data_IF_050983738655
#
_entry.id   IF_050983738655
#
_cell.length_a   1.000
_cell.length_b   1.000
_cell.length_c   1.000
_cell.angle_alpha   90.00
_cell.angle_beta   90.00
_cell.angle_gamma   90.00
#
_symmetry.space_group_name_H-M   'P 1'
#
loop_
_entity.id
_entity.type
_entity.pdbx_description
1 polymer ?
#
# COMPACT_ATOMS: atom_id res chain seq x y z
N UNK A 1 12.63 1.04 3.68
CA UNK A 1 13.11 1.38 4.96
C UNK A 1 14.28 2.38 4.54
N UNK A 2 13.74 3.98 4.46
CA UNK A 2 14.56 5.75 4.30
C UNK A 2 15.57 5.54 5.60
N UNK A 3 15.16 5.48 6.39
CA UNK A 3 15.80 6.03 7.92
C UNK A 3 17.39 5.69 7.60
N UNK A 4 17.88 4.25 8.12
CA UNK A 4 19.54 4.01 7.55
C UNK A 4 20.21 4.95 6.68
N UNK A 5 20.00 4.96 5.65
CA UNK A 5 20.40 5.71 4.01
C UNK A 5 20.69 7.07 4.47
N UNK A 6 19.61 8.15 5.46
CA UNK A 6 19.15 9.62 5.98
C UNK A 6 20.46 9.47 6.83
N UNK A 7 20.71 8.94 7.90
CA UNK A 7 22.36 8.24 9.07
C UNK A 7 22.95 8.65 8.53
N UNK A 8 23.34 7.58 7.50
CA UNK A 8 24.64 7.25 6.63
C UNK A 8 25.09 8.93 6.39
N UNK A 9 24.18 9.40 5.37
CA UNK A 9 24.55 10.72 4.66
C UNK A 9 24.56 11.68 5.38
N UNK A 10 24.04 11.94 6.66
CA UNK A 10 24.58 12.97 7.74
C UNK A 10 25.78 12.71 8.38
N UNK A 11 26.23 11.57 8.44
CA UNK A 11 27.77 11.13 9.25
C UNK A 11 28.47 11.13 8.47
N UNK A 12 28.42 11.50 6.85
CA UNK A 12 29.59 11.73 6.12
C UNK A 12 30.06 13.33 5.76
N UNK A 13 28.82 14.06 5.57
CA UNK A 13 28.31 15.53 5.71
C UNK A 13 27.54 15.72 5.76
N UNK A 14 27.22 16.94 6.73
CA UNK A 14 25.10 17.67 6.55
C UNK A 14 24.95 18.02 5.48
N UNK A 15 25.20 18.18 5.10
CA UNK A 15 25.34 18.53 3.42
C UNK A 15 24.36 17.56 2.34
N UNK A 16 24.82 16.78 3.10
CA UNK A 16 24.66 15.19 1.82
C UNK A 16 23.69 14.62 2.47
N UNK A 17 23.37 14.84 4.02
CA UNK A 17 22.27 14.38 4.91
C UNK A 17 20.75 14.67 4.24
N UNK A 18 21.12 16.35 3.73
CA UNK A 18 19.61 16.94 3.25
C UNK A 18 19.44 16.72 2.16
N UNK A 19 20.66 16.73 1.44
CA UNK A 19 19.88 15.84 -0.38
C UNK A 19 19.51 14.55 -0.16
N UNK A 20 19.99 13.75 0.84
CA UNK A 20 19.53 12.39 0.65
C UNK A 20 18.34 12.05 1.04
N UNK A 21 17.56 13.21 2.20
CA UNK A 21 16.52 13.51 2.73
C UNK A 21 15.35 13.79 1.46
N UNK A 22 15.81 15.07 0.99
CA UNK A 22 15.04 15.16 -0.17
C UNK A 22 14.80 14.28 -0.96
N UNK A 23 15.72 13.90 -1.72
CA UNK A 23 15.47 12.95 -2.98
C UNK A 23 14.68 11.80 -1.92
N UNK A 24 14.93 11.32 -1.22
CA UNK A 24 14.45 10.52 -0.62
C UNK A 24 12.98 10.38 -0.25
N UNK A 25 12.23 11.67 0.55
CA UNK A 25 10.96 11.99 0.33
C UNK A 25 10.42 12.09 -1.31
N UNK A 26 10.84 12.38 -2.12
CA UNK A 26 10.42 12.09 -3.81
C UNK A 26 10.14 11.14 -3.74
N UNK A 27 10.89 9.99 -3.63
CA UNK A 27 11.18 8.90 -4.01
C UNK A 27 9.73 8.13 -3.28
N UNK A 28 9.87 8.61 -1.99
CA UNK A 28 8.82 7.89 -1.10
C UNK A 28 7.12 8.31 -1.64
N UNK A 29 7.27 9.65 -2.32
CA UNK A 29 6.03 9.77 -2.40
C UNK A 29 5.66 9.51 -3.90
N UNK A 30 6.73 9.30 -4.57
CA UNK A 30 6.32 8.37 -6.21
C UNK A 30 5.85 6.85 -5.78
N UNK A 31 6.79 6.22 -4.90
CA UNK A 31 6.11 5.01 -4.50
C UNK A 31 5.25 4.37 -3.85
N UNK A 32 4.95 5.32 -2.97
CA UNK A 32 3.35 5.29 -1.78
C UNK A 32 2.08 5.51 -3.04
N UNK A 33 2.28 6.96 -3.65
CA UNK A 33 1.70 7.44 -4.35
C UNK A 33 1.38 6.98 -6.24
N UNK A 34 2.09 6.08 -6.87
CA UNK A 34 2.47 5.64 -8.35
C UNK A 34 2.68 4.26 -8.28
N UNK A 35 3.48 4.12 -7.66
CA UNK A 35 4.53 2.82 -7.80
C UNK A 35 3.64 1.84 -7.39
N UNK A 36 3.30 1.84 -5.66
CA UNK A 36 2.56 0.76 -4.87
C UNK A 36 0.75 0.51 -5.66
N UNK A 37 0.39 1.28 -5.95
CA UNK A 37 -0.93 1.28 -6.73
C UNK A 37 -1.17 0.23 -7.91
N UNK A 38 0.20 0.75 -8.88
CA UNK A 38 0.06 0.49 -10.16
C UNK A 38 0.71 -1.00 -9.94
N UNK A 39 1.51 -1.71 -8.98
CA UNK A 39 1.71 -2.94 -9.00
C UNK A 39 0.55 -3.58 -7.84
N UNK A 40 0.13 -3.22 -7.19
CA UNK A 40 -1.18 -3.71 -6.36
C UNK A 40 -1.77 -3.79 -7.37
N UNK A 41 -2.31 -2.85 -8.83
CA UNK A 41 -3.47 -2.90 -9.46
C UNK A 41 -3.07 -4.29 -10.60
N UNK A 42 -1.92 -4.66 -10.85
CA UNK A 42 -1.66 -5.64 -11.11
C UNK A 42 -1.15 -6.48 -11.39
N UNK A 43 -0.66 -7.13 -9.60
CA UNK A 43 -1.17 -8.35 -9.10
C UNK A 43 -2.52 -8.48 -8.52
N UNK A 44 -3.54 -7.79 -8.27
CA UNK A 44 -4.74 -8.17 -7.71
C UNK A 44 -6.05 -7.77 -8.46
N UNK A 45 -6.06 -6.52 -9.09
CA UNK A 45 -7.14 -6.05 -9.91
C UNK A 45 -7.99 -4.99 -9.30
N UNK A 46 -8.02 -4.97 -8.31
CA UNK A 46 -8.68 -4.22 -7.18
C UNK A 46 -8.71 -2.87 -7.37
N UNK A 47 -9.90 -2.35 -8.27
CA UNK A 47 -10.63 -0.84 -7.70
C UNK A 47 -10.24 -0.43 -6.28
N UNK A 48 -9.28 0.62 -6.25
CA UNK A 48 -9.09 1.66 -5.28
C UNK A 48 -10.29 2.20 -4.55
N UNK A 49 -11.63 2.33 -5.19
CA UNK A 49 -12.89 2.56 -4.36
C UNK A 49 -13.25 1.35 -3.76
N UNK A 50 -12.83 0.26 -4.04
CA UNK A 50 -13.14 -1.18 -3.30
C UNK A 50 -12.83 -1.57 -1.77
N UNK A 51 -11.20 -0.70 -1.61
CA UNK A 51 -10.84 -0.66 -0.63
C UNK A 51 -11.17 -0.04 0.41
N UNK A 52 -11.48 1.65 -0.28
CA UNK A 52 -11.88 2.66 0.46
C UNK A 52 -13.26 2.15 1.10
N UNK A 53 -14.17 1.95 0.20
CA UNK A 53 -15.36 1.08 1.12
C UNK A 53 -15.27 0.24 2.00
N UNK A 54 -14.48 -0.89 2.18
CA UNK A 54 -14.12 -1.91 2.73
C UNK A 54 -13.40 -1.26 4.37
N UNK A 55 -12.31 -0.25 4.15
CA UNK A 55 -12.06 0.09 4.96
C UNK A 55 -13.20 1.29 5.97
N UNK A 56 -14.08 1.77 5.31
CA UNK A 56 -15.42 2.53 6.07
C UNK A 56 -16.29 1.93 6.66
N UNK A 57 -16.10 0.36 5.86
CA UNK A 57 -17.12 -0.40 6.48
C UNK A 57 -16.19 -0.97 7.86
N UNK A 58 -15.18 -1.70 7.53
CA UNK A 58 -14.21 -1.99 8.96
C UNK A 58 -14.00 -1.31 10.08
N UNK A 59 -13.63 0.11 9.73
CA UNK A 59 -13.82 0.76 10.51
C UNK A 59 -14.97 1.18 11.33
N UNK A 60 -16.32 1.27 11.10
CA UNK A 60 -17.36 1.31 11.24
C UNK A 60 -17.48 0.08 12.41
N UNK A 61 -17.57 -1.35 11.88
CA UNK A 61 -17.84 -2.45 12.51
C UNK A 61 -16.91 -2.42 13.53
N UNK A 62 -15.39 -2.48 13.40
CA UNK A 62 -14.08 -2.82 14.39
C UNK A 62 -13.42 -2.02 14.98
N UNK A 63 -13.68 -0.23 14.70
CA UNK A 63 -12.72 0.89 14.83
C UNK A 63 -11.41 0.45 14.45
N UNK A 64 -10.55 0.74 14.56
CA UNK A 64 -9.11 1.04 13.93
C UNK A 64 -8.98 -0.44 13.44
N UNK A 65 -9.19 -1.77 14.75
CA UNK A 65 -9.25 -3.44 14.37
C UNK A 65 -9.43 -3.30 12.90
N UNK A 66 -10.57 -2.79 12.75
CA UNK A 66 -11.64 -3.03 11.22
C UNK A 66 -10.89 -2.58 9.94
N UNK A 67 -10.21 -1.30 10.82
CA UNK A 67 -9.70 -0.89 9.44
C UNK A 67 -8.63 -1.58 9.10
N UNK A 68 -7.66 -1.96 9.91
CA UNK A 68 -6.40 -2.99 9.98
C UNK A 68 -6.56 -4.22 8.65
N UNK A 69 -7.57 -4.71 9.12
CA UNK A 69 -8.70 -5.82 9.00
C UNK A 69 -8.59 -5.66 7.35
N UNK A 70 -9.28 -5.02 6.88
CA UNK A 70 -10.36 -4.21 5.71
C UNK A 70 -9.17 -4.53 4.25
N UNK A 71 -8.08 -4.19 4.12
CA UNK A 71 -7.32 -4.52 3.23
C UNK A 71 -7.44 -6.39 3.28
N UNK A 72 -6.78 -6.85 3.83
CA UNK A 72 -6.38 -8.45 3.76
C UNK A 72 -7.59 -9.09 3.70
N UNK A 73 -8.67 -8.90 4.01
CA UNK A 73 -10.07 -10.12 4.03
C UNK A 73 -10.76 -9.15 2.66
N UNK A 74 -10.56 -8.07 2.55
CA UNK A 74 -11.22 -7.45 0.85
C UNK A 74 -10.31 -8.20 -0.17
N UNK A 75 -9.65 -8.50 -0.01
CA UNK A 75 -8.44 -9.12 -1.13
C UNK A 75 -8.79 -10.59 -1.01
N UNK A 76 -9.08 -11.25 0.38
CA UNK A 76 -9.35 -12.75 0.32
C UNK A 76 -10.70 -13.07 -0.53
N UNK A 77 -11.98 -12.40 -0.43
CA UNK A 77 -13.21 -12.18 -0.34
C UNK A 77 -13.17 -12.37 -2.17
N UNK A 78 -12.45 -11.39 -2.73
CA UNK A 78 -12.60 -10.94 -3.92
C UNK A 78 -11.39 -12.17 -4.63
N UNK A 79 -10.36 -12.85 -4.48
CA UNK A 79 -9.92 -14.00 -4.55
C UNK A 79 -10.81 -15.01 -4.62
N UNK A 80 -11.49 -15.48 -3.53
CA UNK A 80 -12.34 -16.54 -3.82
C UNK A 80 -13.65 -16.19 -4.78
N UNK A 81 -14.34 -14.95 -4.64
CA UNK A 81 -15.22 -14.86 -5.96
C UNK A 81 -14.69 -15.12 -7.10
N UNK A 82 -13.44 -14.76 -7.58
CA UNK A 82 -12.96 -14.91 -8.91
C UNK A 82 -12.47 -16.38 -9.36
N UNK A 83 -12.02 -17.06 -8.38
CA UNK A 83 -11.75 -18.53 -8.51
C UNK A 83 -13.41 -19.10 -8.75
N UNK A 84 -14.19 -18.72 -7.76
CA UNK A 84 -15.65 -19.22 -7.76
C UNK A 84 -16.13 -19.49 -9.12
N UNK A 85 -16.43 -18.27 -9.96
CA UNK A 85 -16.85 -17.77 -10.93
C UNK A 85 -15.95 -18.54 -12.08
N UNK A 86 -14.53 -19.07 -12.06
CA UNK A 86 -13.73 -19.61 -13.04
C UNK A 86 -13.97 -20.73 -12.66
N UNK A 87 -14.21 -21.54 -11.70
CA UNK A 87 -14.98 -23.31 -11.87
C UNK A 87 -16.69 -22.89 -12.60
N UNK A 88 -17.02 -22.25 -12.06
CA UNK A 88 -18.70 -21.99 -12.66
C UNK A 88 -18.98 -22.07 -14.51
N UNK A 89 -17.92 -21.31 -14.91
CA UNK A 89 -17.65 -21.14 -16.43
C UNK A 89 -16.94 -22.32 -17.20
N UNK A 90 -16.48 -23.58 -16.66
CA UNK A 90 -15.64 -24.36 -17.17
C UNK A 90 -16.72 -25.91 -16.69
#
# INVERSE_FOLDING_TARGET
>A
SSIPAILIGFSSLPILGVYCAILYLIVQQLENNLIVPIVMKKATGLHPIVTLIAMVIGGKVAGIMGVLLAIPSTIFIETILIESQKFSKK
#
